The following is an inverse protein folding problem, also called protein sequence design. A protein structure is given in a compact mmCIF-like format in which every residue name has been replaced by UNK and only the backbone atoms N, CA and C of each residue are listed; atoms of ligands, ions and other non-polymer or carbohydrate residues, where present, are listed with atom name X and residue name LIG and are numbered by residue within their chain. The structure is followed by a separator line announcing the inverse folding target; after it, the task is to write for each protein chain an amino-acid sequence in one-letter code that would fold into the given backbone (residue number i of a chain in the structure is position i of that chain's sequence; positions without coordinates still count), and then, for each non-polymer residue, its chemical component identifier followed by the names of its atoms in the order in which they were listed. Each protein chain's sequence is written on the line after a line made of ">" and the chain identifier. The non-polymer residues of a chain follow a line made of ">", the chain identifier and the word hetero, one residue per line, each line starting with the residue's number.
data_IF_453383176457
#
_entry.id   IF_453383176457
#
_cell.length_a   1.000
_cell.length_b   1.000
_cell.length_c   1.000
_cell.angle_alpha   90.00
_cell.angle_beta   90.00
_cell.angle_gamma   90.00
#
_symmetry.space_group_name_H-M   'P 1'
#
loop_
_entity.id
_entity.type
_entity.pdbx_description
1 polymer ?
#
# COMPACT_ATOMS: atom_id res chain seq x y z
N UNK A 1 -5.61 23.82 15.70
CA UNK A 1 -7.14 24.23 16.79
C UNK A 1 -6.86 23.96 17.84
N UNK A 2 -5.93 23.26 18.67
CA UNK A 2 -5.73 23.37 20.21
C UNK A 2 -5.01 24.50 20.66
N UNK A 3 -3.66 25.43 19.86
CA UNK A 3 -2.88 25.89 20.33
C UNK A 3 -3.80 27.39 19.89
N UNK A 4 -4.38 27.86 19.09
CA UNK A 4 -5.59 29.19 19.24
C UNK A 4 -6.23 29.14 20.20
N UNK A 5 -6.79 28.32 21.36
CA UNK A 5 -7.76 28.17 22.30
C UNK A 5 -6.52 28.43 23.58
N UNK A 6 -5.33 27.73 23.28
CA UNK A 6 -4.71 28.40 24.40
C UNK A 6 -4.28 29.57 24.58
N UNK A 7 -3.99 30.00 23.11
CA UNK A 7 -3.92 31.84 23.70
C UNK A 7 -5.49 32.81 23.53
N UNK A 8 -6.03 32.34 23.08
CA UNK A 8 -7.13 32.56 23.46
C UNK A 8 -7.51 32.91 25.08
N UNK A 9 -7.34 31.45 26.24
CA UNK A 9 -7.41 31.03 27.29
C UNK A 9 -6.91 32.08 28.10
N UNK A 10 -5.02 32.42 27.33
CA UNK A 10 -4.57 32.75 27.98
C UNK A 10 -4.35 34.37 27.89
N UNK A 11 -4.83 34.98 26.90
CA UNK A 11 -5.15 36.39 26.70
C UNK A 11 -6.54 36.93 27.40
N UNK A 12 -7.76 36.10 27.90
CA UNK A 12 -8.89 36.50 28.71
C UNK A 12 -7.84 36.41 30.54
N UNK A 13 -7.38 35.59 30.68
CA UNK A 13 -6.83 35.55 31.80
C UNK A 13 -6.07 36.74 32.37
N UNK A 14 -5.46 37.70 31.56
CA UNK A 14 -4.59 38.56 31.78
C UNK A 14 -5.74 40.05 31.91
N UNK A 15 -6.31 40.22 32.47
CA UNK A 15 -6.85 41.25 33.17
C UNK A 15 -5.96 42.29 33.43
N UNK A 16 -6.24 43.45 31.75
CA UNK A 16 -5.31 44.44 31.79
C UNK A 16 -5.76 45.66 32.73
N UNK A 17 -5.25 45.46 33.88
CA UNK A 17 -5.08 46.79 34.65
C UNK A 17 -4.05 47.34 34.70
N UNK A 18 -4.51 48.95 34.40
CA UNK A 18 -4.57 49.82 33.43
C UNK A 18 -3.40 50.55 33.54
N UNK A 19 -2.15 49.91 34.67
CA UNK A 19 -0.63 50.27 34.98
C UNK A 19 0.46 49.90 34.36
N UNK A 20 0.24 49.18 33.14
CA UNK A 20 1.72 48.74 32.47
C UNK A 20 2.45 49.99 31.97
N UNK A 21 3.45 50.42 31.84
CA UNK A 21 3.99 51.42 31.15
C UNK A 21 4.33 51.09 30.03
N UNK A 22 3.77 52.13 28.63
CA UNK A 22 3.73 51.69 27.24
C UNK A 22 5.16 51.24 26.54
N UNK A 23 6.10 51.19 27.18
CA UNK A 23 7.70 50.72 27.03
C UNK A 23 7.79 49.34 27.22
N UNK A 24 7.29 48.76 28.34
CA UNK A 24 6.98 47.27 28.56
C UNK A 24 5.93 46.72 27.66
N UNK A 25 4.94 47.03 27.42
CA UNK A 25 3.77 46.43 26.57
C UNK A 25 4.75 46.21 25.12
N UNK A 26 5.18 47.36 24.36
CA UNK A 26 5.84 47.44 23.37
C UNK A 26 6.84 46.17 23.20
N UNK A 27 7.93 46.20 24.07
CA UNK A 27 9.42 45.02 24.37
C UNK A 27 8.14 43.79 24.39
N UNK A 28 7.02 43.35 25.34
CA UNK A 28 6.11 42.43 25.29
C UNK A 28 5.48 41.95 24.05
N UNK A 29 5.15 42.90 23.37
CA UNK A 29 4.91 42.66 22.14
C UNK A 29 5.93 42.37 20.72
N UNK A 30 6.79 43.27 21.05
CA UNK A 30 7.58 42.70 20.08
C UNK A 30 8.39 41.29 20.42
N UNK A 31 8.64 41.06 21.59
CA UNK A 31 8.89 39.57 22.06
C UNK A 31 8.03 37.96 21.37
N UNK A 32 6.83 38.39 21.62
CA UNK A 32 5.50 37.46 20.96
C UNK A 32 6.03 37.55 19.43
N UNK A 33 5.85 38.61 19.21
CA UNK A 33 6.33 38.99 17.20
C UNK A 33 7.34 38.20 17.12
N UNK A 34 8.56 38.49 17.65
CA UNK A 34 9.79 37.53 17.15
C UNK A 34 9.77 36.21 17.94
N UNK A 35 8.94 35.47 18.62
CA UNK A 35 8.57 34.38 18.83
C UNK A 35 7.92 33.95 17.90
N UNK A 36 6.88 34.36 17.35
CA UNK A 36 5.93 33.85 16.08
C UNK A 36 6.46 33.99 14.96
N UNK A 37 7.35 34.85 14.22
CA UNK A 37 8.46 34.93 13.41
C UNK A 37 9.53 33.91 13.56
N UNK A 38 10.22 33.30 15.01
CA UNK A 38 10.91 32.56 14.92
C UNK A 38 10.26 30.82 15.23
N UNK A 39 8.91 30.85 15.32
CA UNK A 39 7.71 29.62 15.22
C UNK A 39 7.91 29.36 13.77
N UNK A 40 7.32 30.35 13.08
CA UNK A 40 6.72 30.32 11.28
C UNK A 40 8.01 30.30 10.35
N UNK A 41 9.46 30.37 11.05
CA UNK A 41 10.77 29.84 10.19
C UNK A 41 10.97 28.52 11.15
N UNK A 42 10.50 27.71 12.13
CA UNK A 42 10.75 26.77 12.15
C UNK A 42 9.86 25.67 11.59
N UNK A 43 8.96 26.37 10.93
CA UNK A 43 7.47 25.65 10.53
C UNK A 43 8.04 25.20 8.83
N UNK A 44 9.48 25.63 8.37
CA UNK A 44 9.90 25.12 7.01
C UNK A 44 9.96 23.55 7.10
N UNK A 45 8.32 22.84 7.05
CA UNK A 45 8.19 21.46 6.59
C UNK A 45 9.52 21.37 5.39
N UNK A 46 10.23 20.42 5.75
CA UNK A 46 11.22 19.62 5.44
C UNK A 46 10.19 19.53 3.87
N UNK A 47 10.85 19.51 2.49
CA UNK A 47 10.37 18.96 1.38
C UNK A 47 10.04 17.79 1.54
N UNK A 48 8.86 17.02 1.09
CA UNK A 48 8.46 15.72 1.45
C UNK A 48 9.59 14.79 0.64
N UNK A 49 10.40 13.55 1.01
CA UNK A 49 11.20 13.13 0.67
C UNK A 49 10.54 12.17 -0.65
N UNK A 50 11.26 12.16 -1.84
CA UNK A 50 11.01 11.28 -3.05
C UNK A 50 12.26 11.23 -3.88
N UNK A 51 11.63 10.18 -4.36
CA UNK A 51 12.92 9.02 -5.24
C UNK A 51 12.25 8.30 -6.61
N UNK A 52 12.69 8.75 -7.67
CA UNK A 52 13.11 7.97 -8.99
C UNK A 52 13.69 6.58 -8.62
N UNK A 53 12.44 5.44 -8.87
CA UNK A 53 13.27 3.98 -9.07
C UNK A 53 12.99 3.51 -10.23
N UNK A 54 14.25 3.32 -10.68
CA UNK A 54 14.76 2.53 -12.43
C UNK A 54 14.20 3.45 -13.61
N UNK A 55 14.14 4.40 -13.38
CA UNK A 55 13.86 5.16 -14.58
C UNK A 55 12.31 5.89 -14.55
N UNK A 56 12.10 5.34 -13.38
CA UNK A 56 10.51 5.66 -13.25
C UNK A 56 9.73 4.60 -14.06
N UNK A 57 10.50 3.31 -14.06
CA UNK A 57 9.34 1.93 -14.24
C UNK A 57 9.66 1.79 -15.98
N UNK A 58 8.86 0.92 -16.26
CA UNK A 58 8.57 0.38 -18.09
C UNK A 58 7.40 0.98 -18.48
N UNK A 59 6.60 1.10 -17.45
CA UNK A 59 4.99 1.36 -17.87
C UNK A 59 5.07 2.90 -18.96
N UNK A 60 3.80 2.71 -19.24
CA UNK A 60 3.43 4.37 -20.07
C UNK A 60 3.72 5.76 -19.36
N UNK A 61 3.35 5.24 -18.04
CA UNK A 61 4.11 6.15 -17.17
C UNK A 61 4.87 6.61 -16.03
N UNK A 62 6.27 7.42 -16.11
CA UNK A 62 7.07 7.69 -15.39
C UNK A 62 6.41 7.62 -13.92
N UNK A 63 7.25 6.64 -13.16
CA UNK A 63 6.47 6.75 -11.67
C UNK A 63 7.76 7.49 -10.78
N UNK A 64 6.80 7.75 -9.49
CA UNK A 64 7.81 8.01 -8.01
C UNK A 64 7.88 7.86 -6.98
N UNK A 65 8.02 7.54 -5.98
CA UNK A 65 8.44 6.80 -4.73
C UNK A 65 8.62 8.16 -4.15
N UNK A 66 7.53 8.50 -3.41
CA UNK A 66 7.41 9.46 -2.54
C UNK A 66 6.35 9.38 -1.05
N UNK A 67 6.64 10.39 0.17
CA UNK A 67 6.22 10.69 0.94
C UNK A 67 4.95 11.21 0.82
N UNK A 68 3.63 11.06 1.89
CA UNK A 68 2.49 12.50 1.53
C UNK A 68 2.47 13.11 2.93
N UNK A 69 2.60 13.75 3.43
CA UNK A 69 2.79 14.87 4.50
C UNK A 69 0.69 14.36 5.13
N UNK A 70 -0.22 14.12 4.52
CA UNK A 70 -1.05 13.43 4.92
C UNK A 70 -1.39 12.04 5.61
N UNK A 71 -0.41 11.11 5.31
CA UNK A 71 -0.36 9.93 5.39
C UNK A 71 0.98 9.51 5.88
N UNK A 72 0.92 9.57 7.17
CA UNK A 72 2.31 9.71 8.05
C UNK A 72 2.29 7.97 7.31
N UNK A 73 3.70 7.17 8.08
CA UNK A 73 4.29 5.97 8.16
C UNK A 73 3.99 5.46 6.87
N UNK A 74 3.88 5.91 5.49
CA UNK A 74 3.28 5.68 4.30
C UNK A 74 4.31 5.63 3.37
N UNK A 75 4.31 5.02 1.92
CA UNK A 75 5.00 5.56 0.75
C UNK A 75 3.87 5.28 -0.12
N UNK A 76 4.18 5.96 -0.96
CA UNK A 76 3.49 6.59 -2.43
C UNK A 76 4.29 6.38 -3.53
N UNK A 77 3.96 4.99 -4.49
CA UNK A 77 4.07 5.29 -5.76
C UNK A 77 2.90 5.43 -6.48
N UNK A 78 3.37 6.03 -7.61
CA UNK A 78 2.12 6.95 -8.10
C UNK A 78 2.81 7.49 -9.71
N UNK A 79 2.05 7.59 -10.78
CA UNK A 79 2.81 8.17 -11.94
C UNK A 79 3.43 9.77 -11.73
N UNK A 80 4.25 10.49 -12.23
CA UNK A 80 4.56 11.88 -11.90
C UNK A 80 4.31 12.88 -12.44
N UNK A 81 3.41 12.44 -13.14
CA UNK A 81 2.56 13.39 -14.08
C UNK A 81 1.36 13.15 -13.90
N UNK A 82 0.62 13.82 -12.80
CA UNK A 82 -0.82 13.27 -12.32
C UNK A 82 -2.18 14.19 -13.28
N UNK A 83 -1.64 14.98 -14.12
CA UNK A 83 -2.33 16.24 -15.44
C UNK A 83 -2.66 14.64 -16.22
N UNK A 84 -2.41 13.67 -16.27
CA UNK A 84 -2.81 13.17 -17.50
C UNK A 84 -4.44 12.27 -17.14
N UNK A 85 -4.18 12.21 -15.67
CA UNK A 85 -5.65 11.41 -14.81
C UNK A 85 -6.89 12.25 -14.79
N UNK A 86 -7.55 12.18 -14.67
CA UNK A 86 -9.09 12.51 -14.76
C UNK A 86 -10.60 11.53 -14.19
N UNK A 87 -11.17 12.44 -14.74
CA UNK A 87 -12.81 11.51 -14.34
C UNK A 87 -12.82 10.67 -14.82
N UNK A 88 -12.71 10.59 -16.23
CA UNK A 88 -12.52 8.97 -17.52
C UNK A 88 -10.82 7.99 -17.40
N UNK A 89 -9.96 8.50 -16.68
CA UNK A 89 -8.72 8.09 -17.09
C UNK A 89 -8.09 8.04 -15.49
N UNK A 90 -8.58 7.10 -14.86
CA UNK A 90 -8.35 6.59 -13.10
C UNK A 90 -7.19 6.53 -12.71
N UNK A 91 -6.68 6.47 -11.84
CA UNK A 91 -6.27 5.14 -11.25
C UNK A 91 -6.27 4.60 -10.38
N UNK A 92 -6.53 3.23 -10.55
CA UNK A 92 -6.90 2.01 -9.64
C UNK A 92 -6.15 2.07 -8.43
N UNK A 93 -6.43 1.75 -7.15
CA UNK A 93 -5.20 1.88 -6.26
C UNK A 93 -5.12 0.07 -5.77
N UNK A 94 -3.88 -0.15 -5.05
CA UNK A 94 -2.91 -0.94 -4.60
C UNK A 94 -2.93 -0.74 -3.17
N UNK A 95 -3.26 -1.15 -2.16
CA UNK A 95 -2.61 -1.26 -1.19
C UNK A 95 -2.05 -2.32 -0.55
N UNK A 96 -0.45 -1.90 -0.36
CA UNK A 96 0.55 -3.07 -0.05
C UNK A 96 1.12 -3.20 1.37
N UNK A 97 1.35 -4.36 1.95
CA UNK A 97 1.48 -4.75 3.24
C UNK A 97 3.39 -5.45 2.87
N UNK A 98 3.74 -5.28 3.45
CA UNK A 98 5.74 -5.38 3.68
C UNK A 98 5.97 -6.99 3.87
N UNK A 99 6.75 -7.76 3.57
CA UNK A 99 7.41 -8.68 4.23
C UNK A 99 8.30 -8.74 6.24
N UNK A 100 8.14 -9.52 6.58
CA UNK A 100 8.60 -9.46 8.12
C UNK A 100 7.77 -8.78 8.60
N UNK A 101 6.66 -7.69 8.30
CA UNK A 101 5.76 -6.79 9.13
C UNK A 101 6.66 -5.62 9.00
N UNK A 102 7.81 -5.28 8.39
CA UNK A 102 8.63 -4.17 7.85
C UNK A 102 8.02 -3.15 7.61
N UNK A 103 8.08 -1.69 8.72
CA UNK A 103 7.45 -0.70 8.49
C UNK A 103 8.32 0.34 7.36
N UNK A 104 8.79 -0.18 6.38
CA UNK A 104 9.35 0.31 4.73
C UNK A 104 9.13 -0.67 3.83
N UNK A 105 8.86 -0.18 2.22
CA UNK A 105 8.80 -0.94 1.50
C UNK A 105 9.90 -1.36 0.91
N UNK A 106 10.93 -1.11 1.59
CA UNK A 106 12.62 -1.39 1.39
C UNK A 106 12.88 -2.77 0.32
N UNK A 107 12.57 -3.63 0.54
CA UNK A 107 12.72 -5.22 -0.18
C UNK A 107 11.51 -5.21 -1.69
N UNK A 108 10.98 -4.37 -2.03
CA UNK A 108 9.62 -4.55 -2.72
C UNK A 108 9.41 -3.57 -3.33
N UNK A 109 10.02 -1.86 -2.96
CA UNK A 109 10.51 -0.82 -3.87
C UNK A 109 10.17 -0.61 -5.78
N UNK A 110 11.09 -1.92 -6.11
CA UNK A 110 11.00 -1.71 -7.89
C UNK A 110 9.80 -2.59 -8.32
N UNK A 111 9.38 -3.56 -7.50
CA UNK A 111 8.38 -4.11 -7.53
C UNK A 111 6.81 -2.89 -7.91
N UNK A 112 6.49 -2.75 -6.43
CA UNK A 112 6.00 -1.17 -6.75
C UNK A 112 5.85 -0.41 -7.13
N UNK A 113 7.17 0.47 -7.29
CA UNK A 113 7.56 1.11 -8.56
C UNK A 113 7.39 0.89 -10.13
N UNK A 114 7.34 -0.59 -10.53
CA UNK A 114 7.08 -1.33 -11.98
C UNK A 114 5.45 -1.23 -12.19
N UNK A 115 4.33 -1.37 -10.92
CA UNK A 115 3.17 -1.31 -11.07
C UNK A 115 2.45 -0.46 -11.53
N UNK A 116 2.83 1.21 -10.09
CA UNK A 116 2.82 2.24 -10.22
C UNK A 116 2.95 2.99 -11.93
N UNK A 117 4.34 2.63 -12.41
CA UNK A 117 4.43 2.82 -13.92
C UNK A 117 3.32 2.57 -15.03
N UNK A 118 2.54 1.88 -14.32
CA UNK A 118 1.24 1.22 -15.81
C UNK A 118 0.29 1.92 -15.32
N UNK A 119 0.09 3.25 -14.52
CA UNK A 119 -1.06 4.00 -13.65
C UNK A 119 -2.00 3.48 -12.77
N UNK A 120 -1.24 3.17 -11.54
CA UNK A 120 -1.96 2.82 -10.68
C UNK A 120 -1.29 3.91 -9.40
N UNK A 121 -2.47 4.09 -8.66
CA UNK A 121 -1.78 4.22 -7.16
C UNK A 121 -1.18 3.19 -5.96
N UNK A 122 -0.02 3.10 -5.87
CA UNK A 122 0.39 2.02 -4.93
C UNK A 122 0.21 2.80 -3.36
N UNK A 123 -0.12 2.54 -2.41
CA UNK A 123 0.30 2.92 -1.16
C UNK A 123 0.77 2.07 -0.46
N UNK A 124 2.12 1.78 0.15
CA UNK A 124 2.44 0.57 1.19
C UNK A 124 2.70 1.45 2.31
N UNK A 125 2.59 0.38 3.25
CA UNK A 125 2.71 0.43 4.30
C UNK A 125 4.28 1.45 4.73
N UNK A 126 4.74 2.02 5.85
CA UNK A 126 6.32 2.35 6.39
C UNK A 126 6.37 3.24 5.55
N UNK A 127 7.78 3.69 5.86
CA UNK A 127 8.29 5.01 5.50
C UNK A 127 9.10 4.84 3.75
N UNK A 128 9.22 5.67 3.34
CA UNK A 128 10.42 5.53 2.18
C UNK A 128 11.55 5.67 2.72
N UNK A 129 12.07 4.39 1.65
CA UNK A 129 13.47 3.79 1.71
C UNK A 129 14.39 4.62 0.89
N UNK A 130 15.24 6.05 1.60
CA UNK A 130 16.05 7.17 0.57
C UNK A 130 17.08 5.89 0.25
N UNK A 131 17.76 5.45 0.87
CA UNK A 131 18.88 4.74 1.02
C UNK A 131 19.09 3.41 0.67
N UNK A 132 19.91 2.30 0.51
CA UNK A 132 20.07 1.06 0.67
C UNK A 132 19.74 0.07 1.97
N UNK A 133 20.08 1.09 2.98
CA UNK A 133 19.54 0.49 4.10
C UNK A 133 18.34 -0.03 4.69
N UNK A 134 18.70 -1.49 5.23
CA UNK A 134 17.28 -2.05 6.22
C UNK A 134 16.54 -0.78 6.99
N UNK A 135 15.34 -0.58 6.72
CA UNK A 135 14.50 -0.43 7.78
C UNK A 135 14.87 -0.98 9.15
N UNK A 136 15.23 -0.68 9.98
CA UNK A 136 15.08 -0.91 12.24
C UNK A 136 14.20 -0.48 12.88
N UNK A 137 12.75 0.07 12.68
CA UNK A 137 11.83 0.77 13.42
C UNK A 137 11.11 -0.64 13.78
N UNK A 138 9.86 0.48 14.32
CA UNK A 138 8.83 -0.52 15.11
C UNK A 138 7.99 -0.96 13.44
N UNK A 139 7.24 -2.46 14.02
CA UNK A 139 6.88 -3.07 13.11
C UNK A 139 5.64 -2.51 12.24
N UNK A 140 4.86 -2.43 11.40
CA UNK A 140 3.65 -2.14 10.40
C UNK A 140 2.61 -2.82 11.19
N UNK A 141 1.63 -2.58 11.03
CA UNK A 141 0.04 -2.86 11.53
C UNK A 141 -0.95 -3.05 10.22
N UNK A 142 -1.96 -4.00 10.63
CA UNK A 142 -3.08 -4.74 9.76
C UNK A 142 -3.48 -3.13 9.44
N UNK A 143 -3.57 -1.96 10.75
CA UNK A 143 -5.07 -1.21 10.80
C UNK A 143 -3.66 -0.08 9.32
N UNK A 144 -2.65 -0.22 9.16
CA UNK A 144 -2.17 0.94 8.28
C UNK A 144 -2.85 0.54 6.83
N UNK A 145 -3.00 -0.63 6.53
CA UNK A 145 -3.64 -0.98 5.20
C UNK A 145 -5.01 -0.37 5.12
N UNK A 146 -6.23 0.03 6.03
CA UNK A 146 -6.90 0.29 6.21
C UNK A 146 -7.15 2.03 6.09
N UNK A 147 -5.92 2.46 6.53
CA UNK A 147 -5.56 3.95 6.64
C UNK A 147 -5.34 4.06 5.40
N UNK A 148 -4.35 3.20 4.42
CA UNK A 148 -4.12 3.63 2.74
C UNK A 148 -5.54 4.23 2.12
N UNK A 149 -6.58 2.95 2.04
CA UNK A 149 -7.72 2.98 1.57
C UNK A 149 -8.78 4.62 2.07
N UNK A 150 -8.70 4.61 3.14
CA UNK A 150 -9.19 5.74 3.92
C UNK A 150 -8.54 6.87 3.51
N UNK A 151 -7.38 7.19 3.06
CA UNK A 151 -6.63 8.35 2.25
C UNK A 151 -7.13 8.24 1.10
N UNK A 152 -7.05 7.40 0.29
CA UNK A 152 -7.07 7.51 -0.65
C UNK A 152 -8.13 7.81 -1.14
N UNK A 153 -9.33 7.46 -0.67
CA UNK A 153 -10.87 8.17 -0.79
C UNK A 153 -11.09 9.49 -0.42
N UNK A 154 -10.37 9.88 0.52
CA UNK A 154 -10.64 11.33 0.93
C UNK A 154 -10.09 11.78 -0.15
N UNK A 155 -8.27 11.61 -0.51
CA UNK A 155 -7.64 12.21 -1.49
C UNK A 155 -8.70 12.47 -3.22
N UNK A 156 -9.17 11.64 -2.83
CA UNK A 156 -10.09 11.43 -4.46
C UNK A 156 -10.98 12.81 -4.49
N UNK A 157 -11.52 12.71 -2.69
CA UNK A 157 -12.40 13.93 -2.70
C UNK A 157 -12.38 15.09 -2.32
N UNK A 158 -11.08 15.11 -1.92
CA UNK A 158 -10.85 16.83 -1.58
C UNK A 158 -10.37 17.55 -2.64
N UNK A 159 -10.68 18.61 -3.12
CA UNK A 159 -10.70 19.53 -4.16
C UNK A 159 -9.09 20.26 -3.88
N UNK A 160 -8.77 20.68 -2.99
CA UNK A 160 -7.04 20.99 -2.58
C UNK A 160 -6.27 19.97 -2.80
N UNK A 161 -6.81 18.41 -3.21
CA UNK A 161 -5.75 17.32 -3.21
C UNK A 161 -4.79 17.45 -4.49
N UNK A 162 -3.89 16.87 -5.21
CA UNK A 162 -3.97 16.72 -6.26
C UNK A 162 -4.14 15.46 -6.97
N UNK A 163 -5.00 14.77 -6.13
CA UNK A 163 -5.45 13.76 -6.33
C UNK A 163 -6.99 13.58 -6.60
N UNK A 164 -7.20 14.71 -6.67
CA UNK A 164 -9.04 15.49 -6.97
C UNK A 164 -9.22 14.61 -7.91
N UNK A 165 -10.47 13.79 -7.89
CA UNK A 165 -10.72 12.95 -9.27
C UNK A 165 -10.28 12.21 -10.01
N UNK A 166 -8.82 11.75 -9.40
CA UNK A 166 -8.29 11.17 -10.07
C UNK A 166 -7.72 9.72 -9.64
N UNK A 167 -8.24 9.01 -9.01
CA UNK A 167 -8.42 7.68 -7.95
C UNK A 167 -9.65 7.16 -8.30
N UNK A 168 -9.18 6.00 -8.50
CA UNK A 168 -10.68 4.58 -8.81
C UNK A 168 -10.75 4.08 -7.81
N UNK A 169 -11.63 4.85 -6.61
CA UNK A 169 -11.87 4.43 -5.39
C UNK A 169 -13.04 3.13 -5.19
N UNK A 170 -13.41 2.73 -6.58
CA UNK A 170 -14.20 1.93 -6.51
C UNK A 170 -13.49 0.38 -7.40
N UNK A 171 -12.22 0.56 -7.19
CA UNK A 171 -11.14 -0.62 -8.13
C UNK A 171 -9.95 -0.77 -7.29
N UNK A 172 -10.01 -1.36 -6.05
CA UNK A 172 -8.94 -1.34 -4.73
C UNK A 172 -8.74 -2.84 -4.68
N UNK A 173 -7.43 -2.86 -5.07
CA UNK A 173 -6.63 -4.33 -4.37
C UNK A 173 -6.20 -4.07 -3.59
N UNK A 174 -6.27 -5.17 -2.37
CA UNK A 174 -4.77 -4.91 -1.06
C UNK A 174 -3.79 -6.29 -0.97
N UNK A 175 -2.98 -6.10 -0.74
CA UNK A 175 -2.26 -6.87 -1.45
C UNK A 175 -0.88 -7.19 -0.63
N UNK A 176 0.11 -8.15 -0.23
CA UNK A 176 1.05 -8.08 0.64
C UNK A 176 1.76 -9.46 0.40
N UNK A 177 3.48 -9.36 0.83
CA UNK A 177 4.29 -10.22 0.97
C UNK A 177 4.29 -10.75 2.39
N UNK A 178 4.23 -12.40 2.82
CA UNK A 178 4.71 -12.97 3.88
C UNK A 178 3.55 -12.49 5.14
N UNK A 179 4.39 -11.75 5.52
CA UNK A 179 3.53 -10.90 7.03
C UNK A 179 2.38 -9.78 6.29
N UNK A 180 2.89 -9.71 5.35
CA UNK A 180 2.24 -7.90 4.77
C UNK A 180 0.89 -9.16 3.83
N UNK A 181 1.35 -10.34 3.81
CA UNK A 181 -0.21 -11.03 2.93
C UNK A 181 -0.77 -11.53 4.09
N UNK A 182 -0.29 -11.82 5.48
CA UNK A 182 -1.50 -12.24 6.28
C UNK A 182 -1.97 -10.72 7.12
N UNK A 183 -1.28 -9.47 6.98
CA UNK A 183 -2.26 -8.37 7.08
C UNK A 183 -3.40 -8.00 6.65
N UNK A 184 -3.12 -8.43 4.95
CA UNK A 184 -4.15 -8.17 3.89
C UNK A 184 -5.33 -9.48 4.82
N UNK A 185 -5.17 -10.57 4.64
CA UNK A 185 -5.63 -11.68 4.95
C UNK A 185 -6.73 -11.48 5.85
N UNK A 186 -5.96 -10.70 6.95
CA UNK A 186 -6.76 -9.75 8.28
C UNK A 186 -7.77 -8.55 7.90
N UNK A 187 -7.75 -8.41 6.64
CA UNK A 187 -8.46 -7.13 6.50
C UNK A 187 -9.38 -7.73 5.15
N UNK A 188 -9.23 -8.98 4.67
CA UNK A 188 -10.19 -9.24 3.78
C UNK A 188 -11.35 -8.91 3.49
N UNK A 189 -12.35 -8.95 4.60
CA UNK A 189 -13.45 -8.74 4.74
C UNK A 189 -14.12 -6.89 4.50
N UNK A 190 -12.96 -6.16 4.51
CA UNK A 190 -13.35 -4.84 4.07
C UNK A 190 -14.04 -4.66 2.45
N UNK A 191 -15.49 -4.41 2.59
CA UNK A 191 -16.07 -4.22 1.62
C UNK A 191 -15.70 -3.31 0.21
N UNK A 192 -14.94 -2.61 0.48
CA UNK A 192 -14.08 -1.73 -0.14
C UNK A 192 -13.39 -2.23 -1.39
N UNK A 193 -12.06 -3.40 -0.63
CA UNK A 193 -11.76 -4.16 -1.53
C UNK A 193 -12.14 -5.00 -2.85
N UNK A 194 -11.41 -4.97 -4.14
CA UNK A 194 -12.32 -5.80 -5.19
C UNK A 194 -11.58 -6.64 -5.45
N UNK A 195 -10.56 -6.85 -5.45
CA UNK A 195 -9.32 -7.93 -5.61
C UNK A 195 -8.10 -8.40 -4.55
N UNK A 196 -7.63 -9.81 -4.27
CA UNK A 196 -6.89 -9.47 -3.06
C UNK A 196 -5.69 -10.28 -4.14
N UNK A 197 -4.48 -9.89 -3.81
CA UNK A 197 -3.13 -10.69 -4.27
C UNK A 197 -2.10 -10.77 -2.61
N UNK A 198 -1.92 -12.05 -2.19
CA UNK A 198 -1.40 -12.28 -1.76
C UNK A 198 -0.53 -13.31 -2.57
N UNK A 199 1.16 -12.70 -1.56
CA UNK A 199 2.23 -12.65 -2.16
C UNK A 199 3.42 -13.70 -1.27
N UNK A 200 3.71 -14.67 -1.47
CA UNK A 200 4.65 -15.87 -0.82
C UNK A 200 3.79 -15.66 0.84
N UNK A 201 2.59 -16.17 0.88
CA UNK A 201 2.59 -15.88 2.04
C UNK A 201 0.96 -16.60 2.25
N UNK A 202 0.25 -17.47 3.44
CA UNK A 202 -0.97 -18.48 4.01
C UNK A 202 -1.04 -18.20 5.26
N UNK A 203 -1.91 -18.04 5.83
CA UNK A 203 -2.50 -18.33 6.94
C UNK A 203 -1.96 -19.31 7.87
N UNK A 204 -1.66 -19.46 9.45
CA UNK A 204 -0.83 -20.90 9.71
C UNK A 204 -1.85 -21.81 10.01
N UNK A 205 -1.80 -22.76 9.78
CA UNK A 205 -2.37 -24.39 10.41
C UNK A 205 -3.27 -23.83 11.88
N UNK A 206 -3.75 -24.02 13.01
CA UNK A 206 -4.03 -24.16 14.27
C UNK A 206 -3.00 -23.76 14.65
N UNK A 207 -2.18 -25.28 14.91
CA UNK A 207 -1.47 -25.95 15.61
C UNK A 207 -0.17 -24.72 16.25
N UNK A 208 -0.37 -24.07 15.53
CA UNK A 208 0.53 -22.96 14.89
C UNK A 208 0.17 -21.38 15.56
N UNK A 209 -0.86 -21.41 15.79
CA UNK A 209 -1.73 -20.01 15.89
C UNK A 209 -1.11 -19.50 17.23
N UNK A 210 -0.44 -19.79 18.23
CA UNK A 210 0.16 -19.32 19.13
C UNK A 210 1.35 -18.55 19.27
N UNK A 211 2.10 -18.53 17.89
CA UNK A 211 3.07 -18.01 17.15
C UNK A 211 2.47 -16.30 15.87
N UNK A 212 2.50 -15.36 17.05
CA UNK A 212 2.50 -14.30 16.65
C UNK A 212 3.38 -13.25 15.58
N UNK A 213 3.11 -13.65 14.60
CA UNK A 213 3.92 -12.71 13.82
C UNK A 213 4.33 -10.71 13.73
N UNK A 214 5.08 -10.71 13.89
CA UNK A 214 4.98 -9.04 13.84
C UNK A 214 4.17 -8.35 15.27
N UNK A 215 3.38 -9.59 16.01
CA UNK A 215 2.67 -9.30 17.43
C UNK A 215 1.59 -8.74 17.26
N UNK A 216 1.28 -9.17 15.43
CA UNK A 216 -0.20 -9.78 15.37
C UNK A 216 -0.77 -10.71 15.59
N UNK A 217 -2.09 -10.65 16.26
CA UNK A 217 -3.00 -12.64 16.37
C UNK A 217 -2.95 -12.98 14.98
N UNK A 218 -2.49 -14.35 14.88
CA UNK A 218 -2.78 -14.65 13.66
C UNK A 218 -4.00 -15.04 13.40
N UNK A 219 -5.04 -14.97 12.46
CA UNK A 219 -6.15 -15.12 11.93
C UNK A 219 -6.38 -16.36 12.19
N UNK A 220 -7.81 -17.48 12.23
CA UNK A 220 -7.75 -18.76 11.80
C UNK A 220 -8.20 -18.73 10.42
N UNK A 221 -7.68 -20.31 10.15
CA UNK A 221 -8.13 -20.88 8.62
C UNK A 221 -9.40 -19.89 8.16
N UNK A 222 -10.59 -20.33 9.20
CA UNK A 222 -11.83 -19.98 8.79
C UNK A 222 -12.33 -18.35 8.03
N UNK A 223 -11.45 -17.33 8.61
CA UNK A 223 -10.73 -16.31 8.12
C UNK A 223 -11.16 -15.88 6.48
N UNK A 224 -10.79 -17.33 6.33
CA UNK A 224 -11.04 -16.96 4.33
C UNK A 224 -12.25 -17.74 3.81
N UNK A 225 -13.28 -17.51 4.61
CA UNK A 225 -14.30 -17.74 4.58
C UNK A 225 -15.28 -16.14 4.43
N UNK A 226 -14.15 -15.33 4.48
CA UNK A 226 -14.87 -13.90 4.87
C UNK A 226 -14.21 -13.27 3.36
N UNK A 227 -13.49 -13.87 2.45
CA UNK A 227 -13.00 -13.52 1.74
C UNK A 227 -14.34 -12.94 0.33
N UNK A 228 -14.36 -11.92 0.02
CA UNK A 228 -15.87 -12.38 -0.78
C UNK A 228 -15.00 -11.44 -2.35
N UNK A 229 -13.90 -11.25 -2.84
CA UNK A 229 -13.50 -11.13 -4.11
C UNK A 229 -12.69 -11.97 -4.83
N UNK A 230 -12.34 -11.86 -6.33
CA UNK A 230 -11.23 -12.59 -6.76
C UNK A 230 -10.00 -12.17 -5.98
N UNK A 231 -9.29 -13.44 -5.44
CA UNK A 231 -8.06 -13.71 -4.95
C UNK A 231 -7.15 -14.78 -5.88
N UNK A 232 -5.45 -14.26 -6.17
CA UNK A 232 -4.50 -14.46 -6.60
C UNK A 232 -3.55 -14.78 -5.57
N UNK A 233 -2.76 -16.33 -5.56
CA UNK A 233 -1.91 -16.93 -4.61
C UNK A 233 -0.63 -16.06 -5.75
N UNK A 234 0.62 -15.74 -5.12
CA UNK A 234 1.80 -15.69 -5.97
C UNK A 234 3.18 -15.89 -5.14
N UNK A 235 3.32 -17.06 -5.10
CA UNK A 235 4.34 -18.07 -4.39
C UNK A 235 5.94 -18.36 -4.72
N UNK A 236 6.55 -18.59 -3.77
CA UNK A 236 7.72 -18.92 -4.73
C UNK A 236 8.00 -20.46 -4.83
N UNK A 237 6.84 -21.35 -4.96
CA UNK A 237 6.67 -22.57 -5.01
C UNK A 237 7.52 -23.56 -3.76
N UNK A 238 7.81 -24.92 -3.92
CA UNK A 238 8.49 -25.84 -2.81
C UNK A 238 9.14 -24.99 -2.01
N UNK A 239 10.40 -24.11 -2.18
CA UNK A 239 11.20 -23.63 -1.93
C UNK A 239 10.94 -22.40 -0.94
N UNK A 240 9.59 -21.63 -1.49
CA UNK A 240 9.33 -20.75 0.10
C UNK A 240 8.79 -21.41 1.27
N UNK A 241 9.08 -20.63 2.02
CA UNK A 241 8.33 -21.27 3.66
C UNK A 241 6.99 -21.32 3.28
N UNK A 242 6.33 -20.03 2.92
CA UNK A 242 5.01 -20.00 2.96
C UNK A 242 4.14 -20.76 1.94
N UNK A 243 4.67 -21.32 1.23
CA UNK A 243 3.90 -22.22 -0.08
C UNK A 243 3.22 -23.48 0.41
N UNK A 244 3.24 -24.01 1.41
CA UNK A 244 2.25 -25.45 2.04
C UNK A 244 0.68 -24.50 2.41
N UNK A 245 1.44 -23.37 3.54
CA UNK A 245 -0.06 -22.63 4.13
C UNK A 245 -0.48 -21.64 2.79
N UNK A 246 -0.01 -21.28 1.39
CA UNK A 246 -0.57 -20.70 0.60
C UNK A 246 -1.37 -21.43 -0.25
N UNK A 247 -1.36 -22.50 -0.20
CA UNK A 247 -1.27 -23.50 -1.31
C UNK A 247 -2.89 -24.40 -0.07
N UNK A 248 -2.60 -24.43 1.01
CA UNK A 248 -3.70 -24.58 1.88
C UNK A 248 -4.78 -23.80 2.17
N UNK A 249 -4.90 -22.87 1.80
CA UNK A 249 -5.22 -21.16 2.04
C UNK A 249 -6.00 -21.69 0.29
N UNK A 250 -5.43 -21.52 -0.67
CA UNK A 250 -6.24 -21.63 -1.98
C UNK A 250 -6.88 -23.06 -1.89
N UNK A 251 -6.53 -24.05 -1.70
CA UNK A 251 -7.42 -25.31 -1.42
C UNK A 251 -8.73 -25.25 -0.94
N UNK A 252 -8.79 -24.00 0.43
CA UNK A 252 -9.75 -23.96 1.19
C UNK A 252 -10.72 -23.13 0.51
N UNK A 253 -10.42 -22.09 -0.58
CA UNK A 253 -10.85 -20.89 -0.91
C UNK A 253 -12.00 -21.49 -2.10
N UNK A 254 -13.20 -21.70 -1.90
CA UNK A 254 -14.08 -22.62 -3.13
C UNK A 254 -15.44 -21.66 -3.14
N UNK A 255 -15.66 -20.35 -2.42
CA UNK A 255 -16.90 -19.73 -2.91
C UNK A 255 -16.55 -18.71 -3.49
N UNK A 256 -15.12 -17.98 -3.76
CA UNK A 256 -15.07 -16.98 -4.94
C UNK A 256 -13.89 -17.22 -5.73
N UNK A 257 -13.72 -16.77 -6.69
CA UNK A 257 -12.70 -17.30 -7.67
C UNK A 257 -11.27 -16.76 -7.26
N UNK A 258 -10.55 -17.98 -7.48
CA UNK A 258 -9.26 -18.13 -7.18
C UNK A 258 -7.96 -19.02 -7.90
N UNK A 259 -7.13 -18.32 -7.70
CA UNK A 259 -5.76 -19.21 -8.49
C UNK A 259 -4.63 -19.09 -7.68
N UNK A 260 -4.27 -19.89 -8.00
CA UNK A 260 -2.47 -19.87 -7.42
C UNK A 260 -1.31 -19.99 -8.67
N UNK A 261 -0.20 -19.20 -8.60
CA UNK A 261 0.61 -18.96 -9.57
C UNK A 261 1.47 -19.02 -9.06
N UNK A 262 2.90 -20.42 -9.25
CA UNK A 262 3.81 -20.75 -8.46
C UNK A 262 5.08 -20.47 -9.39
N UNK A 263 6.49 -19.81 -8.90
CA UNK A 263 7.39 -19.83 -9.48
C UNK A 263 8.68 -20.69 -8.28
N UNK A 264 9.25 -21.45 -8.77
CA UNK A 264 9.98 -22.13 -7.66
C UNK A 264 11.26 -21.24 -7.39
N UNK A 265 10.95 -19.89 -6.73
CA UNK A 265 12.33 -18.94 -6.46
C UNK A 265 12.48 -18.91 -5.51
N UNK A 266 11.55 -19.78 -4.34
CA UNK A 266 11.97 -19.13 -2.43
C UNK A 266 11.15 -18.43 -1.88
N UNK A 267 10.95 -18.10 -0.53
CA UNK A 267 10.42 -16.72 0.02
C UNK A 267 10.56 -15.67 -0.48
N UNK A 268 11.93 -15.22 -1.22
CA UNK A 268 12.11 -14.11 -1.18
C UNK A 268 11.30 -13.56 -2.84
N UNK A 269 10.53 -14.24 -3.07
CA UNK A 269 10.14 -14.17 -4.76
C UNK A 269 11.49 -12.99 -5.46
N UNK A 270 10.81 -12.46 -6.41
CA UNK A 270 11.52 -11.72 -7.41
C UNK A 270 11.71 -10.22 -7.33
N UNK A 271 11.27 -9.47 -6.15
CA UNK A 271 10.78 -7.99 -5.99
C UNK A 271 11.60 -7.63 -5.87
N UNK A 272 13.05 -7.48 -5.77
CA UNK A 272 14.57 -7.20 -5.61
C UNK A 272 15.14 -7.67 -7.06
N UNK A 273 14.83 -7.93 -8.05
CA UNK A 273 15.20 -8.03 -9.31
C UNK A 273 14.92 -6.61 -10.29
N UNK A 274 15.50 -6.22 -11.07
CA UNK A 274 15.12 -4.91 -12.13
C UNK A 274 13.67 -5.27 -12.50
N UNK A 275 12.69 -3.70 -12.11
CA UNK A 275 11.52 -3.97 -12.46
C UNK A 275 10.28 -4.93 -11.48
N UNK A 276 11.29 -5.29 -10.64
CA UNK A 276 10.19 -6.64 -9.64
C UNK A 276 10.11 -8.02 -10.28
N UNK A 277 10.97 -8.19 -11.41
CA UNK A 277 11.24 -9.62 -12.29
C UNK A 277 10.42 -10.07 -12.77
N UNK A 278 9.59 -11.34 -12.74
CA UNK A 278 8.77 -12.25 -13.29
C UNK A 278 7.58 -11.83 -12.49
N UNK A 279 7.51 -11.68 -11.09
CA UNK A 279 6.43 -11.43 -10.10
C UNK A 279 5.30 -10.20 -10.78
N UNK A 280 6.07 -9.00 -10.62
CA UNK A 280 5.83 -7.97 -11.39
C UNK A 280 5.01 -7.89 -12.46
N UNK A 281 5.33 -9.34 -13.52
CA UNK A 281 4.42 -9.52 -14.96
C UNK A 281 3.13 -9.93 -14.65
N UNK A 282 3.41 -11.27 -13.88
CA UNK A 282 2.05 -11.69 -13.25
C UNK A 282 1.49 -10.68 -12.31
N UNK A 283 1.56 -10.06 -11.17
CA UNK A 283 1.16 -9.11 -10.64
C UNK A 283 0.58 -7.99 -11.08
N UNK A 284 0.78 -7.66 -12.19
CA UNK A 284 0.45 -6.41 -13.30
C UNK A 284 -0.73 -6.74 -14.29
N UNK A 285 -0.31 -8.15 -14.75
CA UNK A 285 -1.34 -8.91 -15.75
C UNK A 285 -2.72 -9.53 -14.64
N UNK A 286 -2.50 -9.50 -13.45
CA UNK A 286 -3.67 -9.41 -12.47
C UNK A 286 -4.48 -8.04 -12.31
N UNK A 287 -3.95 -7.50 -11.87
CA UNK A 287 -4.15 -6.00 -11.25
C UNK A 287 -4.87 -5.32 -12.99
N UNK A 288 -4.02 -5.37 -13.84
CA UNK A 288 -4.62 -4.83 -14.97
C UNK A 288 -5.96 -5.38 -15.49
N UNK A 289 -6.02 -7.14 -14.94
CA UNK A 289 -7.32 -7.51 -15.45
C UNK A 289 -8.45 -7.40 -14.54
N UNK A 290 -8.02 -7.35 -13.10
CA UNK A 290 -9.26 -7.54 -12.04
C UNK A 290 -9.79 -6.05 -11.90
N UNK A 291 -8.46 -4.86 -11.97
CA UNK A 291 -8.87 -3.29 -11.73
C UNK A 291 -9.34 -2.37 -12.89
N UNK A 292 -8.63 -3.00 -13.86
CA UNK A 292 -8.69 -2.09 -15.19
C UNK A 292 -9.86 -2.75 -16.75
N UNK A 293 -9.95 -3.81 -16.13
CA UNK A 293 -10.75 -4.87 -16.79
C UNK A 293 -10.50 -4.96 -18.33
N UNK A 294 -8.63 -5.12 -18.47
CA UNK A 294 -7.86 -5.54 -19.45
C UNK A 294 -8.20 -7.14 -19.98
N UNK A 295 -8.70 -7.24 -20.85
CA UNK A 295 -9.08 -8.69 -21.56
C UNK A 295 -7.88 -8.91 -21.94
N UNK A 296 -6.51 -8.46 -22.24
CA UNK A 296 -5.11 -9.18 -22.89
C UNK A 296 -4.70 -9.18 -21.87
N UNK A 297 -4.85 -8.46 -20.54
CA UNK A 297 -4.05 -9.17 -19.10
C UNK A 297 -4.62 -10.18 -18.82
N UNK A 298 -5.99 -10.66 -18.84
CA UNK A 298 -7.06 -11.52 -18.70
C UNK A 298 -6.13 -13.28 -19.58
N UNK A 299 -5.72 -12.87 -20.26
CA UNK A 299 -4.88 -14.05 -21.40
C UNK A 299 -3.95 -14.81 -20.12
N UNK A 300 -2.87 -13.92 -19.41
CA UNK A 300 -2.06 -14.53 -18.79
C UNK A 300 -3.12 -16.09 -17.91
N UNK A 301 -4.05 -15.92 -17.40
CA UNK A 301 -4.69 -16.71 -16.84
C UNK A 301 -6.04 -17.57 -17.13
N UNK A 302 -6.21 -16.81 -18.11
CA UNK A 302 -7.62 -17.77 -18.97
C UNK A 302 -7.08 -18.59 -19.62
N UNK A 303 -8.31 -19.78 -19.80
CA UNK A 303 -8.23 -21.01 -20.72
C UNK A 303 -7.06 -22.07 -20.27
N UNK A 304 -7.16 -23.10 -20.75
CA UNK A 304 -6.07 -24.03 -20.42
C UNK A 304 -4.70 -23.88 -21.07
N UNK A 305 -4.46 -23.47 -22.28
CA UNK A 305 -3.12 -22.65 -22.78
C UNK A 305 -3.45 -20.85 -22.28
N UNK A 306 -2.90 -21.14 -20.72
CA UNK A 306 -2.45 -19.75 -20.63
C UNK A 306 -1.72 -19.26 -21.15
N UNK A 307 -1.33 -17.43 -20.85
CA UNK A 307 0.20 -17.36 -20.89
C UNK A 307 1.21 -17.66 -20.20
N UNK A 308 0.58 -17.68 -18.58
CA UNK A 308 1.24 -18.06 -17.45
C UNK A 308 2.22 -19.08 -17.53
N UNK A 309 1.42 -19.92 -18.27
CA UNK A 309 1.43 -21.64 -18.33
C UNK A 309 2.85 -21.76 -19.66
N UNK A 310 3.00 -20.65 -20.32
CA UNK A 310 3.86 -20.57 -21.20
C UNK A 310 5.48 -20.25 -20.94
N UNK A 311 5.46 -19.53 -19.73
CA UNK A 311 6.26 -18.87 -18.89
C UNK A 311 7.46 -19.81 -17.98
N UNK A 312 8.84 -19.86 -18.52
CA UNK A 312 9.84 -20.87 -17.58
C UNK A 312 9.10 -20.68 -16.38
N UNK A 313 9.26 -21.96 -16.13
CA UNK A 313 9.22 -22.66 -14.34
C UNK A 313 7.63 -22.05 -13.69
N UNK A 314 6.83 -21.36 -14.79
CA UNK A 314 5.44 -20.83 -13.67
C UNK A 314 4.62 -21.95 -13.91
N UNK A 315 3.80 -22.21 -13.04
CA UNK A 315 2.49 -23.14 -12.52
C UNK A 315 1.47 -22.79 -12.46
N UNK A 316 0.13 -22.63 -12.56
CA UNK A 316 -1.35 -22.10 -12.52
C UNK A 316 -2.13 -23.18 -12.49
N UNK A 317 -2.61 -22.78 -10.94
CA UNK A 317 -4.43 -23.88 -10.30
C UNK A 317 -5.11 -22.86 -10.30
N UNK A 318 -6.36 -23.21 -10.60
CA UNK A 318 -7.50 -22.65 -10.37
C UNK A 318 -8.56 -23.22 -9.99
N UNK A 319 -9.24 -22.63 -9.37
CA UNK A 319 -10.84 -23.18 -8.36
C UNK A 319 -11.61 -23.62 -9.53
N UNK A 320 -12.89 -23.77 -9.50
CA UNK A 320 -13.99 -23.68 -10.01
C UNK A 320 -14.29 -22.82 -10.49
N UNK A 321 -14.84 -22.25 -9.76
CA UNK A 321 -14.77 -20.60 -9.78
C UNK A 321 -14.51 -19.60 -10.31
N UNK A 322 -13.12 -20.09 -10.92
CA UNK A 322 -12.56 -19.09 -11.63
C UNK A 322 -12.77 -18.83 -13.05
N UNK A 323 -13.74 -19.85 -13.76
CA UNK A 323 -14.13 -20.23 -15.37
C UNK A 323 -14.93 -18.50 -15.46
N UNK A 324 -15.95 -18.50 -13.70
CA UNK A 324 -16.72 -17.25 -14.05
C UNK A 324 -15.93 -16.03 -13.83
N UNK A 325 -14.94 -15.76 -13.69
CA UNK A 325 -14.58 -14.42 -14.26
C UNK A 325 -14.38 -13.81 -15.63
N UNK A 326 -15.10 -12.82 -15.37
CA UNK A 326 -15.28 -12.17 -17.08
C UNK A 326 -13.71 -11.35 -17.50
#
# INVERSE_FOLDING_TARGET
>A
MQILNLFYNFAVKFDLNENIPNKAMKKIISIIFSAMMVTSLMAQSAEPKQRIVEDGGTGPYKAIMKEEASLAEHTIFAPQDLSVFNAKNRLPVLVWGNGACNNSPFEHYKFLNEIASYGFLVVATGFIPMNDDPYHGPMSTTQQQIESIDWAIAQNSDPDSPYYNKIDVKHIAAAGMSCGGLQTLFNCADKRITTLMICNSGLFKIENAHNAVGGMPMPPKEKLNEIHTPVIYILGGKPDIAYENGMDDFHRINHVPACAANLPVGHGGTYGQPHGGEFSVVALAWLQWQLKGDKKAALMFKGDDNLLQKREGWTLEKNEKFSKLK
#
